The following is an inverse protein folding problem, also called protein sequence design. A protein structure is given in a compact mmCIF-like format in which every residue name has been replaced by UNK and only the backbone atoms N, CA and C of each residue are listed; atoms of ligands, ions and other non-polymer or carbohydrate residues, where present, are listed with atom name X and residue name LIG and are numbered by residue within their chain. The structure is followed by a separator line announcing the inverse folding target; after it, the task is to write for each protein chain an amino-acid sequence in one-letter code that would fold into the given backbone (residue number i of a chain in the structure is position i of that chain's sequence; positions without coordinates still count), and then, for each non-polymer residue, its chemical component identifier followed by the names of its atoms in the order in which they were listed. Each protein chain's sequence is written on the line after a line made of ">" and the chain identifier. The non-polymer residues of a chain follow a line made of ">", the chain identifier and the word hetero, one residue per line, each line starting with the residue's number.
data_IF_001854201501
#
_entry.id   IF_001854201501
#
_cell.length_a   1.000
_cell.length_b   1.000
_cell.length_c   1.000
_cell.angle_alpha   90.00
_cell.angle_beta   90.00
_cell.angle_gamma   90.00
#
_symmetry.space_group_name_H-M   'P 1'
#
loop_
_entity.id
_entity.type
_entity.pdbx_description
1 polymer ?
#
# COMPACT_ATOMS: atom_id res chain seq x y z
N UNK A 1 23.84 -6.88 -14.12
CA UNK A 1 22.41 -6.66 -14.49
C UNK A 1 22.17 -5.46 -13.50
N UNK A 2 21.68 -4.33 -14.38
CA UNK A 2 22.16 -2.94 -13.15
C UNK A 2 20.81 -2.82 -12.08
N UNK A 3 22.04 -1.92 -11.35
CA UNK A 3 21.08 -1.65 -9.77
C UNK A 3 19.99 -0.31 -10.28
N UNK A 4 20.29 -0.06 -11.56
CA UNK A 4 19.43 1.77 -11.97
C UNK A 4 17.71 1.03 -12.09
N UNK A 5 17.68 -0.19 -12.32
CA UNK A 5 16.22 -0.66 -12.59
C UNK A 5 15.52 -0.98 -11.10
N UNK A 6 16.17 -1.21 -9.94
CA UNK A 6 15.93 -0.95 -8.47
C UNK A 6 15.07 0.12 -8.34
N UNK A 7 16.42 1.32 -8.79
CA UNK A 7 16.20 2.83 -8.24
C UNK A 7 14.74 2.99 -8.79
N UNK A 8 14.45 2.95 -10.08
CA UNK A 8 13.14 3.03 -11.01
C UNK A 8 12.26 2.17 -10.38
N UNK A 9 11.97 1.59 -9.23
CA UNK A 9 11.33 0.24 -8.50
C UNK A 9 10.53 1.36 -7.19
N UNK A 10 11.60 2.11 -6.52
CA UNK A 10 11.59 2.28 -5.57
C UNK A 10 10.15 3.48 -4.87
N UNK A 11 10.18 4.36 -6.00
CA UNK A 11 8.84 5.02 -5.78
C UNK A 11 7.17 3.94 -6.02
N UNK A 12 7.57 3.52 -6.53
CA UNK A 12 6.53 2.31 -6.52
C UNK A 12 5.52 1.78 -5.55
N UNK A 13 7.29 0.83 -5.29
CA UNK A 13 7.28 0.19 -4.25
C UNK A 13 6.88 0.85 -2.78
N UNK A 14 7.08 1.77 -2.27
CA UNK A 14 6.87 2.90 -1.30
C UNK A 14 5.19 3.08 -1.42
N UNK A 15 5.03 3.21 -2.22
CA UNK A 15 3.13 3.49 -2.69
C UNK A 15 2.66 2.42 -2.31
N UNK A 16 2.90 1.04 -2.58
CA UNK A 16 2.30 -0.40 -2.55
C UNK A 16 2.53 -0.30 -1.12
N UNK A 17 3.37 -0.48 -0.32
CA UNK A 17 3.65 -0.39 1.30
C UNK A 17 2.86 0.61 1.68
N UNK A 18 2.89 1.76 1.38
CA UNK A 18 1.99 3.05 2.26
C UNK A 18 0.69 2.43 2.00
N UNK A 19 0.23 1.88 1.30
CA UNK A 19 -1.35 0.94 1.67
C UNK A 19 -1.57 -0.13 2.52
N UNK A 20 -0.30 -0.44 2.84
CA UNK A 20 -0.37 -1.66 4.10
C UNK A 20 -0.02 -1.40 5.40
N UNK A 21 -0.13 0.15 5.83
CA UNK A 21 0.95 0.51 7.22
C UNK A 21 -0.21 1.62 7.17
N UNK A 22 -0.01 2.21 8.54
CA UNK A 22 -1.14 3.50 9.07
C UNK A 22 -0.04 5.17 8.99
N UNK A 23 -0.07 5.48 8.94
CA UNK A 23 0.70 7.04 9.09
C UNK A 23 2.35 6.77 9.83
N UNK A 24 2.97 6.34 8.67
CA UNK A 24 4.56 6.17 9.25
C UNK A 24 4.95 7.61 8.35
N UNK A 25 6.08 8.15 9.70
CA UNK A 25 7.21 8.95 9.13
C UNK A 25 8.55 8.33 8.13
N UNK A 26 8.42 8.64 7.16
CA UNK A 26 10.20 8.21 6.24
C UNK A 26 11.52 8.75 7.16
N UNK A 27 12.54 8.13 7.25
CA UNK A 27 13.82 7.89 7.30
C UNK A 27 14.52 9.36 6.35
N UNK A 28 15.07 10.40 6.99
CA UNK A 28 16.05 10.79 6.04
C UNK A 28 16.13 10.18 4.20
N UNK A 29 17.03 9.66 5.07
CA UNK A 29 17.37 8.91 3.28
C UNK A 29 16.60 8.16 2.50
N UNK A 30 15.69 7.30 3.01
CA UNK A 30 14.20 6.99 1.90
C UNK A 30 14.01 8.08 1.44
N UNK A 31 13.57 9.24 1.94
CA UNK A 31 12.90 10.42 1.61
C UNK A 31 13.61 11.49 0.56
N UNK A 32 14.99 11.59 1.05
CA UNK A 32 15.62 12.03 -0.49
C UNK A 32 15.76 11.17 -1.63
N UNK A 33 15.90 9.82 -1.69
CA UNK A 33 15.97 9.28 -2.87
C UNK A 33 14.59 9.14 -3.47
N UNK A 34 13.17 9.09 -2.83
CA UNK A 34 11.71 9.47 -3.12
C UNK A 34 11.33 10.67 -3.79
N UNK A 35 12.52 11.83 -3.35
CA UNK A 35 12.23 13.15 -4.15
C UNK A 35 12.40 12.72 -5.42
N UNK A 36 13.37 11.80 -5.72
CA UNK A 36 13.85 11.94 -7.33
C UNK A 36 13.00 11.10 -8.12
N UNK A 37 11.86 10.60 -7.41
CA UNK A 37 10.98 9.44 -8.27
C UNK A 37 9.90 10.13 -8.48
N UNK A 38 9.15 9.80 -9.80
CA UNK A 38 7.82 10.40 -10.33
C UNK A 38 6.69 10.25 -9.43
N UNK A 39 6.88 9.12 -8.31
CA UNK A 39 5.88 8.94 -7.25
C UNK A 39 5.87 9.79 -6.66
N UNK A 40 6.76 11.16 -6.22
CA UNK A 40 7.43 11.62 -5.19
C UNK A 40 6.22 12.47 -4.57
N UNK A 41 5.03 13.15 -5.79
CA UNK A 41 4.33 14.32 -5.10
C UNK A 41 3.15 13.07 -4.58
N UNK A 42 2.62 11.70 -5.41
CA UNK A 42 1.57 11.40 -5.06
C UNK A 42 2.18 10.40 -3.57
N UNK A 43 3.47 9.92 -2.87
CA UNK A 43 3.85 9.92 -1.58
C UNK A 43 3.50 11.16 -0.65
N UNK A 44 4.11 12.24 -1.03
CA UNK A 44 3.95 12.99 -0.27
C UNK A 44 2.94 13.67 0.21
N UNK A 45 1.97 13.60 -0.60
CA UNK A 45 0.27 13.97 -0.50
C UNK A 45 0.05 12.95 0.73
N UNK A 46 0.17 11.49 0.27
CA UNK A 46 -0.24 10.55 1.05
C UNK A 46 0.60 10.84 3.18
N UNK A 47 1.77 11.12 3.30
CA UNK A 47 2.41 10.93 4.27
C UNK A 47 1.87 12.46 4.85
N UNK A 48 1.16 13.62 4.22
CA UNK A 48 1.30 14.91 4.93
C UNK A 48 -0.15 14.90 5.37
N UNK A 49 -1.37 14.24 4.41
CA UNK A 49 -2.50 14.72 4.93
C UNK A 49 -3.14 13.45 5.68
N UNK A 50 -4.08 13.53 6.13
CA UNK A 50 -4.78 12.05 7.16
C UNK A 50 -5.13 11.15 5.96
N UNK A 51 -5.06 10.09 6.63
CA UNK A 51 -5.89 9.01 5.83
C UNK A 51 -6.90 8.99 5.87
N UNK A 52 -7.75 8.49 4.65
CA UNK A 52 -9.19 8.36 4.93
C UNK A 52 -9.72 7.43 6.00
N UNK A 53 -10.77 7.66 6.33
CA UNK A 53 -11.41 6.59 7.33
C UNK A 53 -12.06 5.00 6.83
N UNK A 54 -11.99 5.30 5.45
CA UNK A 54 -12.11 4.22 4.50
C UNK A 54 -10.60 2.94 4.44
N UNK A 55 -9.42 3.85 4.18
CA UNK A 55 -8.28 3.07 4.27
C UNK A 55 -7.95 2.55 5.98
N UNK A 56 -8.12 2.90 7.28
CA UNK A 56 -7.93 3.03 8.37
C UNK A 56 -8.72 1.89 8.86
N UNK A 57 -9.88 1.36 8.65
CA UNK A 57 -10.65 0.87 8.61
C UNK A 57 -10.30 -0.48 7.61
N UNK A 58 -9.70 -0.53 7.05
CA UNK A 58 -9.58 -1.68 5.81
C UNK A 58 -8.02 -2.60 6.62
N UNK A 59 -7.51 -1.79 6.93
CA UNK A 59 -6.09 -1.73 8.01
C UNK A 59 -6.12 -2.53 9.24
N UNK A 60 -7.53 -2.27 10.00
CA UNK A 60 -8.12 -2.71 11.36
C UNK A 60 -8.03 -4.18 11.00
N UNK A 61 -9.36 -4.20 9.86
CA UNK A 61 -10.12 -5.63 9.31
C UNK A 61 -8.84 -6.44 8.83
N UNK A 62 -7.88 -5.74 8.04
CA UNK A 62 -6.98 -7.31 7.38
C UNK A 62 -6.06 -7.28 8.70
N UNK A 63 -6.16 -6.78 9.37
CA UNK A 63 -5.00 -7.07 10.57
C UNK A 63 -5.60 -8.53 11.36
N UNK A 64 -7.01 -8.45 12.06
CA UNK A 64 -7.74 -9.35 12.34
C UNK A 64 -7.93 -10.44 11.22
N UNK A 65 -8.18 -10.57 10.41
CA UNK A 65 -7.98 -11.39 9.58
C UNK A 65 -6.73 -12.45 9.00
N UNK A 66 -5.86 -11.63 8.93
CA UNK A 66 -4.24 -12.17 8.49
C UNK A 66 -4.25 -12.45 7.01
N UNK A 67 -3.12 -12.15 6.22
CA UNK A 67 -2.61 -13.07 4.86
C UNK A 67 -3.45 -14.51 5.05
N UNK A 68 -3.12 -15.36 5.60
CA UNK A 68 -3.93 -16.41 5.39
C UNK A 68 -5.31 -16.56 5.25
N UNK A 69 -6.31 -15.61 5.86
CA UNK A 69 -7.77 -15.68 5.78
C UNK A 69 -7.81 -14.94 5.00
N UNK A 70 -7.19 -13.83 4.14
CA UNK A 70 -7.70 -13.42 3.28
C UNK A 70 -6.94 -13.53 2.03
N UNK A 71 -6.77 -15.09 1.66
CA UNK A 71 -6.21 -15.83 0.82
C UNK A 71 -7.08 -17.14 0.49
N UNK A 72 -7.75 -17.58 1.34
CA UNK A 72 -8.63 -18.48 1.91
C UNK A 72 -10.08 -18.13 1.18
N UNK A 73 -10.51 -19.41 -0.04
CA UNK A 73 -11.78 -18.71 -0.98
C UNK A 73 -13.08 -19.26 -0.16
N UNK A 74 -13.00 -20.00 1.06
CA UNK A 74 -14.27 -20.95 1.71
C UNK A 74 -14.59 -19.59 2.31
N UNK A 75 -13.27 -18.68 2.83
CA UNK A 75 -13.44 -17.71 3.59
C UNK A 75 -14.40 -16.35 3.13
N UNK A 76 -13.42 -16.08 2.02
CA UNK A 76 -13.65 -14.90 0.97
C UNK A 76 -14.67 -15.36 -0.02
N UNK A 77 -15.14 -16.27 -0.16
CA UNK A 77 -15.96 -16.60 -1.09
C UNK A 77 -17.92 -16.14 -0.52
N UNK A 78 -17.52 -16.12 0.50
CA UNK A 78 -19.16 -15.53 1.06
C UNK A 78 -18.96 -14.07 0.80
N UNK A 79 -18.14 -13.12 0.82
CA UNK A 79 -18.18 -11.73 0.94
C UNK A 79 -18.96 -11.28 -0.43
N UNK A 80 -19.81 -10.10 -0.82
CA UNK A 80 -19.79 -9.68 -1.61
C UNK A 80 -18.54 -8.98 -3.01
N UNK A 81 -18.77 -9.10 -3.97
CA UNK A 81 -17.76 -8.54 -5.01
C UNK A 81 -17.43 -7.06 -3.94
N UNK A 82 -17.96 -6.06 -4.24
CA UNK A 82 -17.47 -4.90 -3.66
C UNK A 82 -16.80 -4.60 -2.12
N UNK A 83 -16.77 -5.86 -1.01
CA UNK A 83 -15.93 -5.87 -0.03
C UNK A 83 -14.88 -6.80 0.19
N UNK A 84 -14.86 -7.70 -1.49
CA UNK A 84 -13.54 -8.50 -1.54
C UNK A 84 -12.32 -7.33 -2.33
N UNK A 85 -12.91 -6.77 -3.10
CA UNK A 85 -12.23 -5.61 -3.98
C UNK A 85 -11.68 -4.69 -2.86
N UNK A 86 -12.61 -4.16 -1.65
CA UNK A 86 -12.35 -3.19 -0.49
C UNK A 86 -10.95 -3.92 -0.03
N UNK A 87 -11.40 -5.32 0.50
CA UNK A 87 -10.02 -5.97 1.68
C UNK A 87 -8.82 -6.47 0.52
N UNK A 88 -9.23 -6.66 -0.65
CA UNK A 88 -8.20 -7.23 -1.08
C UNK A 88 -6.82 -6.04 -1.89
N UNK A 89 -8.14 -4.78 -2.16
CA UNK A 89 -7.25 -3.46 -2.72
C UNK A 89 -6.10 -3.56 -3.28
N UNK A 90 -6.22 -3.68 -4.50
CA UNK A 90 -5.17 -3.90 -5.71
C UNK A 90 -4.54 -2.52 -6.48
N UNK A 91 -4.76 -1.12 -6.09
CA UNK A 91 -4.90 -0.07 -6.75
C UNK A 91 -3.82 0.10 -7.34
N UNK A 92 -2.70 -0.59 -6.61
CA UNK A 92 -1.52 -0.12 -7.08
C UNK A 92 -0.40 -1.70 -7.22
N UNK A 93 -0.91 -2.74 -7.36
CA UNK A 93 -0.44 -3.99 -7.75
C UNK A 93 0.04 -4.00 -8.66
N UNK A 94 1.53 -4.66 -9.16
CA UNK A 94 2.44 -4.64 -10.48
C UNK A 94 1.85 -5.66 -11.15
N UNK A 95 0.69 -4.86 -12.31
CA UNK A 95 0.00 -5.67 -13.36
C UNK A 95 0.84 -5.39 -14.58
#
# INVERSE_FOLDING_TARGET
>A
MSLCCLFDLLGRAVLILLDYVSRVPLCSRLRSNLEKQKEWEEIYTILNNPRSQKHLCRLEIRKHMTIKRLCNTVIMDPFPPPIKNYLLYKKYDLT
#
